data_IF_023311994581
#
_entry.id   IF_023311994581
#
_cell.length_a   1.000
_cell.length_b   1.000
_cell.length_c   1.000
_cell.angle_alpha   90.00
_cell.angle_beta   90.00
_cell.angle_gamma   90.00
#
_symmetry.space_group_name_H-M   'P 1'
#
loop_
_entity.id
_entity.type
_entity.pdbx_description
1 polymer ?
#
# COMPACT_ATOMS: atom_id res chain seq x y z
N UNK A 1 9.29 4.54 42.00
CA UNK A 1 9.87 6.11 41.70
C UNK A 1 10.05 5.67 40.38
N UNK A 2 9.60 6.51 39.46
CA UNK A 2 9.58 6.06 38.04
C UNK A 2 11.10 6.98 37.60
N UNK A 3 11.98 6.49 36.86
CA UNK A 3 13.43 6.89 36.65
C UNK A 3 13.53 8.13 35.64
N UNK A 4 13.67 9.67 35.42
CA UNK A 4 13.43 10.60 35.01
C UNK A 4 13.41 10.39 33.25
N UNK A 5 13.47 10.55 32.47
CA UNK A 5 13.93 10.46 30.63
C UNK A 5 14.98 10.80 30.70
N UNK A 6 16.19 10.09 30.52
CA UNK A 6 16.99 10.99 30.27
C UNK A 6 17.16 11.51 28.84
N UNK A 7 16.31 11.45 27.52
CA UNK A 7 16.13 11.53 26.26
C UNK A 7 15.94 13.11 25.91
N UNK A 8 15.58 14.46 26.91
CA UNK A 8 15.47 15.78 26.93
C UNK A 8 16.75 16.14 27.25
N UNK A 9 17.55 15.27 28.12
CA UNK A 9 19.14 16.20 28.29
C UNK A 9 20.04 15.84 27.54
N UNK A 10 19.75 14.78 26.63
CA UNK A 10 20.63 14.47 25.61
C UNK A 10 20.01 14.76 24.15
N UNK A 11 19.01 15.22 24.02
CA UNK A 11 18.57 16.98 23.00
C UNK A 11 18.84 17.92 23.41
N UNK A 12 18.86 18.21 24.27
CA UNK A 12 19.39 19.85 24.43
C UNK A 12 20.75 19.94 24.49
N UNK A 13 21.88 18.64 24.61
CA UNK A 13 22.95 18.58 24.42
C UNK A 13 23.64 18.41 23.08
N UNK A 14 22.80 17.89 21.99
CA UNK A 14 23.06 17.45 20.98
C UNK A 14 22.73 18.82 20.26
N UNK A 15 21.58 19.50 20.31
CA UNK A 15 21.08 20.75 19.59
C UNK A 15 22.55 21.84 19.74
N UNK A 16 22.68 21.99 21.05
CA UNK A 16 24.03 22.54 21.48
C UNK A 16 24.85 22.40 20.69
N UNK A 17 25.31 21.21 20.24
CA UNK A 17 26.62 20.78 19.21
C UNK A 17 26.39 20.53 17.93
N UNK A 18 25.12 20.53 17.63
CA UNK A 18 24.85 20.73 16.33
C UNK A 18 24.85 22.28 15.86
N UNK A 19 24.09 23.36 16.63
CA UNK A 19 23.87 24.76 16.43
C UNK A 19 25.56 25.06 16.40
N UNK A 20 26.35 24.56 17.40
CA UNK A 20 28.27 25.30 17.35
C UNK A 20 28.68 24.09 15.87
N UNK A 21 28.59 23.42 15.24
CA UNK A 21 28.87 22.83 13.96
C UNK A 21 28.44 23.43 12.89
N UNK A 22 26.98 24.09 13.29
CA UNK A 22 26.96 25.08 11.80
C UNK A 22 27.15 25.87 11.61
N UNK A 23 28.02 26.44 12.81
CA UNK A 23 28.04 28.35 13.15
C UNK A 23 29.66 27.75 12.21
N UNK A 24 30.04 26.80 12.52
CA UNK A 24 31.64 26.47 12.15
C UNK A 24 31.18 26.44 10.71
N UNK A 25 30.59 25.80 10.34
CA UNK A 25 30.26 25.42 8.58
C UNK A 25 29.79 26.76 7.98
N UNK A 26 28.73 27.28 8.47
CA UNK A 26 29.06 28.66 7.84
C UNK A 26 29.67 29.52 8.11
N UNK A 27 30.53 29.84 8.85
CA UNK A 27 31.97 30.46 9.03
C UNK A 27 33.16 30.02 8.27
N UNK A 28 32.94 28.85 7.13
CA UNK A 28 33.55 28.81 6.12
C UNK A 28 33.45 29.45 4.67
N UNK A 29 34.62 29.90 3.68
CA UNK A 29 33.78 30.12 2.58
C UNK A 29 33.70 28.86 1.91
N UNK A 30 32.26 29.48 1.25
CA UNK A 30 31.45 29.21 0.34
C UNK A 30 32.33 27.93 -0.61
N UNK A 31 33.14 28.17 -1.42
CA UNK A 31 33.94 27.38 -2.19
C UNK A 31 34.27 26.40 -1.56
N UNK A 32 34.92 26.44 -0.37
CA UNK A 32 35.67 25.13 -0.10
C UNK A 32 35.04 24.68 1.59
N UNK A 33 33.42 25.00 1.47
CA UNK A 33 33.12 24.64 2.28
C UNK A 33 32.99 23.01 2.69
N UNK A 34 33.55 22.23 3.79
CA UNK A 34 33.35 20.95 4.20
C UNK A 34 32.68 20.59 5.36
N UNK A 35 32.41 19.41 5.38
CA UNK A 35 31.11 19.03 6.81
C UNK A 35 31.93 19.23 7.92
N UNK A 36 31.27 19.78 8.78
CA UNK A 36 31.73 20.16 10.34
C UNK A 36 31.58 18.75 11.38
N UNK A 37 30.74 17.89 10.95
CA UNK A 37 30.31 17.32 11.68
C UNK A 37 30.57 15.64 11.12
N UNK A 38 31.27 14.59 12.48
CA UNK A 38 32.33 13.98 12.02
C UNK A 38 31.71 12.93 11.12
N UNK A 39 32.19 12.52 10.02
CA UNK A 39 32.54 11.43 8.63
C UNK A 39 32.95 10.47 9.29
N UNK A 40 32.27 9.01 8.71
CA UNK A 40 33.24 8.16 8.45
C UNK A 40 33.58 7.93 7.08
N UNK A 41 34.88 7.42 6.73
CA UNK A 41 35.26 7.24 5.60
C UNK A 41 34.66 6.86 4.47
N UNK A 42 33.08 6.24 4.09
CA UNK A 42 32.00 6.56 3.44
C UNK A 42 30.99 7.59 3.19
N UNK A 43 31.57 8.54 3.34
CA UNK A 43 30.64 9.85 3.92
C UNK A 43 29.68 10.19 4.38
N UNK A 44 29.49 8.78 5.46
CA UNK A 44 28.23 9.04 6.60
C UNK A 44 28.43 9.82 7.91
N UNK A 45 27.50 10.23 8.43
CA UNK A 45 27.83 10.75 9.63
C UNK A 45 28.32 9.55 10.77
N UNK A 46 29.16 9.64 11.66
CA UNK A 46 29.81 9.12 12.72
C UNK A 46 29.25 9.29 13.80
N UNK A 47 28.02 7.81 14.03
CA UNK A 47 27.65 8.03 14.82
C UNK A 47 28.02 8.13 16.49
N UNK A 48 29.38 7.24 16.62
CA UNK A 48 30.17 7.04 17.55
C UNK A 48 30.94 8.17 17.87
N UNK A 49 31.40 8.86 17.14
CA UNK A 49 32.21 10.24 17.49
C UNK A 49 31.43 11.39 17.74
N UNK A 50 30.27 11.08 16.97
CA UNK A 50 29.16 12.48 17.65
C UNK A 50 28.73 12.14 18.97
N UNK A 51 28.06 11.11 19.44
CA UNK A 51 27.71 10.63 20.70
C UNK A 51 29.40 10.77 21.45
N UNK A 52 30.05 10.11 21.53
CA UNK A 52 31.20 10.61 22.77
C UNK A 52 31.39 12.32 22.55
N UNK A 53 30.95 13.66 21.39
CA UNK A 53 31.14 14.57 21.33
C UNK A 53 29.63 15.22 22.70
N UNK A 54 28.93 14.75 22.22
CA UNK A 54 27.74 15.05 23.27
C UNK A 54 27.92 14.47 24.81
N UNK A 55 29.07 13.29 24.83
CA UNK A 55 28.88 12.91 25.98
C UNK A 55 28.68 11.61 26.56
N UNK A 56 28.27 11.14 25.51
CA UNK A 56 26.95 9.95 25.44
C UNK A 56 28.38 8.74 25.89
N UNK A 57 27.14 7.98 26.84
CA UNK A 57 28.09 6.49 26.88
C UNK A 57 27.59 5.64 25.39
N UNK A 58 28.25 4.64 25.26
CA UNK A 58 28.58 3.50 23.84
C UNK A 58 27.15 2.96 24.09
N UNK A 59 26.20 2.54 24.99
CA UNK A 59 25.16 1.93 25.68
C UNK A 59 24.07 3.15 24.92
N UNK A 60 24.08 4.55 25.26
CA UNK A 60 23.43 5.34 24.97
C UNK A 60 23.42 5.50 23.80
N UNK A 61 24.58 5.48 22.48
CA UNK A 61 24.51 5.47 21.14
C UNK A 61 23.09 5.08 20.75
N UNK A 62 22.58 4.20 21.01
CA UNK A 62 21.58 3.39 20.49
C UNK A 62 20.14 4.42 20.02
N UNK A 63 20.14 6.12 20.91
CA UNK A 63 19.26 6.75 21.11
C UNK A 63 18.53 7.79 19.93
N UNK A 64 20.16 7.78 19.29
CA UNK A 64 20.64 8.74 18.32
C UNK A 64 19.98 7.98 16.78
N UNK A 65 19.58 7.06 16.67
CA UNK A 65 18.94 5.73 15.38
C UNK A 65 18.11 4.88 15.78
N UNK A 66 17.16 5.02 16.84
CA UNK A 66 16.00 4.90 17.44
C UNK A 66 14.88 6.05 17.93
N UNK A 67 15.31 6.65 18.04
CA UNK A 67 14.91 7.81 18.36
C UNK A 67 14.43 8.71 17.21
N UNK A 68 13.26 8.81 16.79
CA UNK A 68 13.26 10.02 15.98
C UNK A 68 13.50 11.71 15.32
N UNK A 69 12.98 12.22 17.27
CA UNK A 69 13.72 13.30 17.44
C UNK A 69 14.96 14.03 17.24
N UNK A 70 15.84 12.71 17.45
CA UNK A 70 17.18 13.02 17.79
C UNK A 70 18.31 12.49 16.17
N UNK A 71 17.57 11.36 15.68
CA UNK A 71 17.99 11.15 14.25
C UNK A 71 17.39 11.86 13.48
N UNK A 72 16.44 12.69 13.29
CA UNK A 72 15.78 13.86 12.23
C UNK A 72 16.64 14.84 12.41
N UNK A 73 17.20 15.31 13.37
CA UNK A 73 17.62 16.84 13.83
C UNK A 73 19.16 16.62 13.01
N UNK A 74 19.94 14.85 13.18
CA UNK A 74 20.86 14.73 12.82
C UNK A 74 21.18 14.65 11.07
N UNK A 75 20.06 14.39 10.73
CA UNK A 75 20.13 13.86 9.19
C UNK A 75 19.98 15.12 8.73
N UNK A 76 18.58 15.97 8.70
CA UNK A 76 18.67 17.44 8.59
C UNK A 76 19.95 18.43 8.25
N UNK A 77 20.70 18.06 8.99
CA UNK A 77 22.14 18.94 9.03
C UNK A 77 23.16 17.98 8.72
N UNK A 78 23.35 17.11 8.35
CA UNK A 78 23.69 16.04 7.41
C UNK A 78 23.77 15.83 6.35
N UNK A 79 22.30 16.21 5.65
CA UNK A 79 21.84 17.01 4.49
C UNK A 79 22.35 18.34 4.27
N UNK A 80 22.03 19.17 4.83
CA UNK A 80 22.92 20.16 4.92
C UNK A 80 24.48 20.66 4.51
N UNK A 81 24.56 19.89 4.92
CA UNK A 81 26.38 20.05 4.70
C UNK A 81 26.43 18.37 3.96
N UNK A 82 25.94 17.88 2.65
CA UNK A 82 26.19 16.88 2.12
C UNK A 82 26.61 15.22 2.58
N UNK A 83 26.64 15.19 3.81
CA UNK A 83 26.74 13.79 4.34
C UNK A 83 25.69 13.20 4.20
N UNK A 84 25.70 11.79 4.19
CA UNK A 84 24.74 11.02 3.75
C UNK A 84 23.92 10.75 5.68
N UNK A 85 22.55 10.23 5.51
CA UNK A 85 21.92 10.38 7.10
C UNK A 85 22.19 9.13 7.54
N UNK A 86 21.96 9.16 8.93
CA UNK A 86 22.04 8.39 9.85
C UNK A 86 21.04 7.09 9.95
N UNK A 87 21.07 5.86 9.45
CA UNK A 87 20.08 4.95 9.69
C UNK A 87 19.49 4.81 8.33
N UNK A 88 20.19 4.90 7.01
CA UNK A 88 19.56 4.99 5.88
C UNK A 88 19.62 3.21 5.50
N UNK A 89 20.43 2.51 6.11
CA UNK A 89 20.12 1.04 5.93
C UNK A 89 18.46 0.21 6.42
N UNK A 90 18.24 1.31 7.62
CA UNK A 90 16.57 0.80 8.13
C UNK A 90 15.95 1.34 7.53
N UNK A 91 15.77 2.30 6.97
CA UNK A 91 14.76 3.32 5.97
C UNK A 91 14.65 1.90 4.79
N UNK A 92 15.63 1.76 4.05
CA UNK A 92 15.41 1.09 3.23
C UNK A 92 15.24 -0.18 3.35
N UNK A 93 15.38 -0.95 4.20
CA UNK A 93 14.78 -2.29 4.34
C UNK A 93 13.45 -2.24 4.88
N UNK A 94 12.80 -1.51 5.72
CA UNK A 94 11.36 -1.11 5.82
C UNK A 94 10.75 -0.86 4.80
N UNK A 95 11.44 0.03 3.89
CA UNK A 95 10.78 0.33 2.42
C UNK A 95 10.38 -0.74 0.96
N UNK A 96 11.33 -1.73 1.11
CA UNK A 96 11.75 -2.91 0.49
C UNK A 96 10.53 -3.83 1.13
N UNK A 97 10.51 -3.81 2.42
CA UNK A 97 9.67 -4.90 3.14
C UNK A 97 7.67 -4.69 2.70
N UNK A 98 7.52 -3.14 3.12
CA UNK A 98 6.06 -2.80 2.58
C UNK A 98 5.88 -3.00 0.91
N UNK A 99 6.77 -2.77 0.11
CA UNK A 99 6.61 -2.99 -1.46
C UNK A 99 6.50 -4.11 -1.66
N UNK A 100 7.25 -5.34 -1.42
CA UNK A 100 6.99 -6.57 -1.06
C UNK A 100 5.69 -7.37 -0.23
N UNK A 101 5.17 -6.43 0.38
CA UNK A 101 3.71 -6.72 0.88
C UNK A 101 2.84 -6.60 0.27
N UNK A 102 2.91 -5.63 0.00
CA UNK A 102 2.26 -4.61 -1.28
C UNK A 102 1.62 -5.20 -2.45
N UNK A 103 2.66 -6.20 -3.23
CA UNK A 103 2.76 -6.54 -4.49
C UNK A 103 2.43 -7.93 -4.07
N UNK A 104 2.46 -8.77 -2.92
CA UNK A 104 1.87 -10.33 -2.43
C UNK A 104 0.90 -9.71 -2.49
N UNK A 105 0.08 -8.57 -1.79
CA UNK A 105 -1.92 -8.69 -2.00
C UNK A 105 -2.28 -8.25 -3.01
N UNK A 106 -2.10 -7.38 -3.79
CA UNK A 106 -1.61 -6.87 -4.99
C UNK A 106 -1.77 -8.98 -5.85
N UNK A 107 -1.01 -9.37 -5.68
CA UNK A 107 -1.22 -10.56 -7.04
C UNK A 107 -2.23 -11.90 -6.31
N UNK A 108 -2.59 -11.80 -4.97
CA UNK A 108 -3.25 -12.40 -4.32
C UNK A 108 -5.24 -11.74 -4.89
N UNK A 109 -5.24 -10.73 -5.08
CA UNK A 109 -6.26 -10.02 -5.15
C UNK A 109 -6.63 -10.48 -6.59
N UNK A 110 -5.58 -10.24 -7.71
CA UNK A 110 -5.32 -10.02 -9.05
C UNK A 110 -6.14 -11.47 -9.37
N UNK A 111 -5.69 -12.84 -8.52
CA UNK A 111 -5.71 -14.60 -8.96
C UNK A 111 -7.57 -14.73 -8.50
N UNK A 112 -7.97 -13.99 -7.17
CA UNK A 112 -9.30 -13.92 -6.99
C UNK A 112 -10.24 -13.00 -7.59
N UNK A 113 -9.51 -12.00 -8.52
CA UNK A 113 -10.37 -11.72 -9.37
C UNK A 113 -10.30 -12.37 -10.49
N UNK A 114 -9.29 -12.76 -11.16
CA UNK A 114 -9.58 -14.10 -12.28
C UNK A 114 -10.70 -14.95 -11.94
N UNK A 115 -10.54 -15.42 -10.73
CA UNK A 115 -11.52 -16.57 -10.13
C UNK A 115 -12.95 -16.04 -10.37
N UNK A 116 -13.27 -15.30 -9.78
CA UNK A 116 -14.86 -14.73 -9.50
C UNK A 116 -15.25 -14.41 -11.08
N UNK A 117 -14.27 -13.58 -11.75
CA UNK A 117 -14.86 -13.55 -13.05
C UNK A 117 -14.97 -14.55 -14.00
N UNK A 118 -14.31 -15.83 -13.92
CA UNK A 118 -14.53 -17.36 -14.18
C UNK A 118 -15.90 -17.58 -13.87
N UNK A 119 -16.24 -17.70 -12.73
CA UNK A 119 -16.98 -18.36 -12.13
C UNK A 119 -18.72 -17.32 -12.88
N UNK A 120 -18.13 -15.89 -13.04
CA UNK A 120 -19.82 -14.93 -13.33
C UNK A 120 -19.91 -15.27 -14.72
N UNK A 121 -18.48 -15.71 -15.48
CA UNK A 121 -19.00 -15.87 -17.11
C UNK A 121 -19.67 -16.96 -16.84
N UNK A 122 -19.17 -18.58 -16.54
CA UNK A 122 -19.80 -19.50 -16.24
C UNK A 122 -21.13 -19.84 -15.86
N UNK A 123 -21.90 -18.64 -15.05
CA UNK A 123 -23.24 -18.27 -14.68
C UNK A 123 -23.60 -17.74 -15.86
N UNK A 124 -23.16 -16.39 -16.59
CA UNK A 124 -23.65 -15.64 -17.22
C UNK A 124 -24.32 -16.77 -18.46
N UNK A 125 -23.26 -17.80 -19.12
CA UNK A 125 -23.60 -18.53 -20.03
C UNK A 125 -24.65 -19.65 -19.84
N UNK A 126 -24.82 -19.51 -18.55
CA UNK A 126 -26.09 -20.98 -18.18
C UNK A 126 -27.31 -19.90 -18.22
N UNK A 127 -27.30 -18.64 -17.71
CA UNK A 127 -28.73 -18.39 -17.66
C UNK A 127 -28.69 -17.94 -18.50
N UNK A 128 -27.75 -17.54 -19.97
CA UNK A 128 -28.62 -16.87 -21.32
C UNK A 128 -29.03 -18.18 -22.04
N UNK A 129 -28.40 -19.39 -21.69
CA UNK A 129 -28.82 -20.52 -22.15
C UNK A 129 -30.31 -20.87 -21.96
N UNK A 130 -30.86 -20.73 -20.11
CA UNK A 130 -32.17 -20.80 -19.96
C UNK A 130 -33.14 -20.03 -20.13
N UNK A 131 -32.83 -18.42 -20.86
CA UNK A 131 -33.31 -17.41 -21.11
C UNK A 131 -34.02 -17.90 -22.72
N UNK A 132 -32.72 -18.89 -23.40
CA UNK A 132 -33.27 -19.06 -25.09
C UNK A 132 -34.19 -20.32 -24.65
N UNK A 133 -34.02 -21.56 -24.00
CA UNK A 133 -34.61 -22.70 -23.51
C UNK A 133 -36.23 -22.13 -23.49
N UNK A 134 -36.45 -21.47 -21.80
CA UNK A 134 -37.75 -20.63 -22.00
C UNK A 134 -38.66 -19.99 -23.28
N UNK A 135 -37.63 -19.17 -23.95
CA UNK A 135 -38.16 -18.26 -24.88
C UNK A 135 -38.33 -19.39 -26.35
N UNK A 136 -37.86 -20.28 -26.53
CA UNK A 136 -38.38 -21.48 -27.38
C UNK A 136 -40.09 -22.11 -27.07
N UNK A 137 -40.00 -22.36 -25.56
CA UNK A 137 -41.04 -23.32 -24.81
C UNK A 137 -42.16 -22.39 -24.98
N UNK A 138 -41.84 -20.97 -24.49
CA UNK A 138 -42.72 -20.17 -24.72
C UNK A 138 -43.82 -19.75 -26.05
N UNK A 139 -42.98 -19.72 -26.69
CA UNK A 139 -43.45 -19.57 -28.79
C UNK A 139 -44.18 -21.07 -29.01
N UNK A 140 -43.49 -22.58 -28.60
CA UNK A 140 -44.68 -23.38 -28.58
C UNK A 140 -45.62 -23.79 -28.08
N UNK A 141 -45.86 -23.62 -26.78
CA UNK A 141 -46.99 -23.19 -26.01
C UNK A 141 -47.90 -21.78 -26.59
N UNK A 142 -47.38 -20.87 -26.95
CA UNK A 142 -48.44 -19.77 -27.74
C UNK A 142 -48.89 -20.15 -29.23
N UNK A 143 -48.51 -20.63 -29.69
CA UNK A 143 -48.50 -21.55 -31.20
C UNK A 143 -49.88 -22.39 -31.11
N UNK A 144 -49.29 -23.37 -29.94
CA UNK A 144 -50.66 -24.21 -29.39
C UNK A 144 -51.51 -23.74 -29.04
N UNK A 145 -51.48 -22.72 -28.51
CA UNK A 145 -52.80 -22.11 -27.55
C UNK A 145 -53.60 -21.33 -28.48
N UNK A 146 -52.85 -20.47 -29.77
CA UNK A 146 -53.58 -20.37 -31.15
C UNK A 146 -54.63 -21.31 -31.95
N UNK A 147 -53.52 -22.55 -32.08
CA UNK A 147 -54.15 -23.28 -32.54
C UNK A 147 -55.59 -24.25 -31.81
N UNK A 148 -55.56 -23.91 -30.72
CA UNK A 148 -56.53 -24.35 -29.95
C UNK A 148 -57.90 -23.71 -30.24
N UNK A 149 -57.59 -22.03 -29.65
CA UNK A 149 -58.07 -20.93 -29.78
C UNK A 149 -59.18 -21.50 -31.36
N UNK A 150 -58.24 -21.53 -32.48
CA UNK A 150 -58.87 -21.21 -33.60
C UNK A 150 -59.97 -22.42 -33.84
N UNK A 151 -59.31 -23.53 -33.17
CA UNK A 151 -60.20 -24.60 -33.33
C UNK A 151 -61.35 -24.84 -32.71
N UNK A 152 -61.64 -24.10 -31.29
CA UNK A 152 -62.67 -23.71 -30.50
C UNK A 152 -64.00 -22.58 -31.42
N UNK A 153 -62.95 -21.66 -32.00
CA UNK A 153 -64.06 -20.76 -32.74
C UNK A 153 -64.66 -21.70 -33.76
N UNK A 154 -63.71 -22.48 -34.82
CA UNK A 154 -64.67 -23.03 -35.33
C UNK A 154 -65.74 -23.78 -35.07
N UNK A 155 -65.58 -24.70 -33.50
CA UNK A 155 -66.55 -25.56 -33.76
C UNK A 155 -67.75 -24.51 -33.11
N UNK A 156 -67.45 -23.55 -32.40
CA UNK A 156 -68.30 -22.66 -32.02
C UNK A 156 -69.49 -21.28 -32.90
N UNK A 157 -68.86 -21.42 -34.35
CA UNK A 157 -68.73 -21.20 -35.74
C UNK A 157 -69.76 -22.37 -36.11
N UNK A 158 -70.23 -23.60 -35.47
CA UNK A 158 -70.89 -24.66 -35.96
C UNK A 158 -70.23 -25.28 -37.66
N UNK A 159 -68.92 -24.80 -37.50
CA UNK A 159 -68.52 -25.51 -38.81
C UNK A 159 -67.31 -27.24 -38.53
N UNK A 160 -67.81 -26.97 -36.92
CA UNK A 160 -66.90 -28.28 -36.66
C UNK A 160 -67.77 -29.14 -35.78
N UNK A 161 -68.25 -30.45 -36.41
CA UNK A 161 -68.91 -31.22 -34.97
C UNK A 161 -67.82 -32.06 -33.98
N UNK A 162 -67.93 -31.51 -32.89
CA UNK A 162 -67.18 -32.29 -31.96
C UNK A 162 -67.28 -33.96 -32.25
N UNK A 163 -66.51 -34.67 -31.96
CA UNK A 163 -66.08 -36.31 -32.13
C UNK A 163 -66.79 -36.54 -30.85
N UNK A 164 -68.04 -36.64 -30.10
CA UNK A 164 -68.28 -37.01 -29.01
C UNK A 164 -67.99 -39.00 -29.02
N UNK A 165 -67.23 -39.32 -28.00
CA UNK A 165 -66.67 -40.80 -27.86
C UNK A 165 -67.59 -41.05 -27.11
#
# INVERSE_FOLDING_TARGET
>A
MPRPSVIPAVLQRLEQYLEAREAEYLAQPEPDRMPTLPATGDGKVNVRQLAAAIGLKQTQEKYLFERAELSSLINLMAEGQGLAPIGARLLDKAADAAVLERLARQSQQARLATQAAVEAEAVQAELLQRISDLEADNQRLHAENMRLRARLDLINAGTLVPLDD
#
